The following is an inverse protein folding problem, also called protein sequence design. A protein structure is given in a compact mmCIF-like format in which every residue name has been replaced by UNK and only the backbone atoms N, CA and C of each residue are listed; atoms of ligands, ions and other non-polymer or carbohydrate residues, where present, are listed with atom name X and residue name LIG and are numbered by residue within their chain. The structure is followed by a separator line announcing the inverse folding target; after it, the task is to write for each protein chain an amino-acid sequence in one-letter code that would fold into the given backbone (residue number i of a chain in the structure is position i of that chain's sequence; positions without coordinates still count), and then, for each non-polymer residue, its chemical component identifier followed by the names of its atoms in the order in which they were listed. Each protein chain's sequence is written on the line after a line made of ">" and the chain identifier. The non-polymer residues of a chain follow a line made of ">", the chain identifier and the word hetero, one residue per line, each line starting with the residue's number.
data_IF_181734832978
#
_entry.id   IF_181734832978
#
_cell.length_a   1.000
_cell.length_b   1.000
_cell.length_c   1.000
_cell.angle_alpha   90.00
_cell.angle_beta   90.00
_cell.angle_gamma   90.00
#
_symmetry.space_group_name_H-M   'P 1'
#
loop_
_entity.id
_entity.type
_entity.pdbx_description
1 polymer ?
#
# COMPACT_ATOMS: atom_id res chain seq x y z
N UNK A 1 25.79 19.65 -3.89
CA UNK A 1 25.72 18.29 -4.50
C UNK A 1 23.77 17.64 -4.85
N UNK A 2 23.22 17.78 -5.73
CA UNK A 2 21.52 18.05 -5.97
C UNK A 2 21.76 16.36 -4.95
N UNK A 3 20.52 16.57 -4.29
CA UNK A 3 19.78 15.51 -3.94
C UNK A 3 18.63 14.61 -5.20
N UNK A 4 18.91 13.74 -5.28
CA UNK A 4 18.23 12.65 -6.36
C UNK A 4 16.99 12.29 -5.46
N UNK A 5 15.95 12.62 -5.97
CA UNK A 5 14.80 11.63 -5.46
C UNK A 5 14.89 10.17 -5.35
N UNK A 6 14.66 9.53 -4.51
CA UNK A 6 14.63 8.02 -4.71
C UNK A 6 13.38 7.20 -3.89
N UNK A 7 12.87 6.19 -4.24
CA UNK A 7 11.81 5.69 -3.60
C UNK A 7 11.73 4.25 -3.52
N UNK A 8 10.83 4.09 -2.33
CA UNK A 8 10.98 2.95 -1.71
C UNK A 8 9.49 2.66 -1.52
N UNK A 9 8.42 1.82 -1.83
CA UNK A 9 6.95 1.45 -2.13
C UNK A 9 7.06 0.05 -1.60
N UNK A 10 6.58 -0.36 -0.76
CA UNK A 10 6.08 -1.43 0.08
C UNK A 10 4.93 -1.78 0.02
N UNK A 11 4.42 -3.33 -0.68
CA UNK A 11 2.78 -3.48 -0.86
C UNK A 11 2.45 -4.01 0.56
N UNK A 12 1.33 -3.44 0.99
CA UNK A 12 0.70 -3.93 2.25
C UNK A 12 -0.82 -4.21 1.93
N UNK A 13 -2.01 -3.95 2.75
CA UNK A 13 -3.33 -4.47 2.44
C UNK A 13 -4.49 -3.63 3.23
N UNK A 14 -5.54 -3.15 2.53
CA UNK A 14 -6.34 -2.12 3.53
C UNK A 14 -6.60 -2.67 4.99
N UNK A 15 -6.60 -4.06 4.55
CA UNK A 15 -7.15 -5.06 6.23
C UNK A 15 -5.91 -4.34 6.87
N UNK A 16 -4.99 -3.43 6.78
CA UNK A 16 -3.96 -3.18 7.42
C UNK A 16 -4.41 -1.62 8.55
N UNK A 17 -5.71 -0.99 8.14
CA UNK A 17 -6.08 -0.15 7.98
C UNK A 17 -7.23 -0.52 9.48
N UNK A 18 -6.75 0.21 10.46
CA UNK A 18 -7.55 0.50 11.69
C UNK A 18 -9.08 1.15 11.55
N UNK A 19 -8.64 2.51 10.88
CA UNK A 19 -9.79 3.00 10.12
C UNK A 19 -11.07 2.63 9.90
N UNK A 20 -10.46 1.73 8.59
CA UNK A 20 -11.54 1.32 7.37
C UNK A 20 -11.88 -0.34 8.18
N UNK A 21 -11.71 -0.83 9.28
CA UNK A 21 -12.01 -1.58 9.89
C UNK A 21 -13.41 -2.00 10.41
N UNK A 22 -14.27 -2.20 9.61
CA UNK A 22 -15.64 -2.32 10.21
C UNK A 22 -16.50 -3.53 9.74
N UNK A 23 -15.78 -4.29 9.44
CA UNK A 23 -16.08 -6.02 9.36
C UNK A 23 -15.32 -7.24 10.43
N UNK A 24 -14.87 -6.42 10.80
CA UNK A 24 -13.48 -7.25 11.87
C UNK A 24 -13.14 -8.63 11.35
N UNK A 25 -12.81 -9.70 12.05
CA UNK A 25 -12.25 -10.65 11.67
C UNK A 25 -10.66 -10.89 11.26
N UNK A 26 -10.06 -11.85 10.67
CA UNK A 26 -9.10 -11.49 10.23
C UNK A 26 -7.58 -10.90 11.21
N UNK A 27 -7.79 -11.17 12.49
CA UNK A 27 -7.06 -10.84 13.86
C UNK A 27 -5.49 -10.29 13.25
N UNK A 28 -4.60 -11.59 12.50
CA UNK A 28 -3.48 -11.63 12.80
C UNK A 28 -3.05 -10.89 11.42
N UNK A 29 -3.61 -11.35 10.30
CA UNK A 29 -3.72 -10.63 9.11
C UNK A 29 -3.41 -9.15 9.18
N UNK A 30 -4.54 -8.83 9.85
CA UNK A 30 -4.90 -7.47 10.14
C UNK A 30 -3.96 -6.62 10.89
N UNK A 31 -3.37 -7.50 12.15
CA UNK A 31 -2.23 -6.68 13.05
C UNK A 31 -0.94 -6.96 12.15
N UNK A 32 -0.54 -7.81 11.47
CA UNK A 32 0.48 -7.97 10.46
C UNK A 32 0.91 -6.63 9.76
N UNK A 33 -0.34 -6.47 9.02
CA UNK A 33 -0.40 -5.09 8.44
C UNK A 33 -0.35 -4.21 9.08
N UNK A 34 -0.98 -3.97 9.95
CA UNK A 34 -1.35 -2.48 10.66
C UNK A 34 0.54 -2.29 11.34
N UNK A 35 1.06 -3.10 11.33
CA UNK A 35 2.27 -3.03 12.00
C UNK A 35 3.80 -2.61 11.10
N UNK A 36 3.11 -3.67 9.95
CA UNK A 36 4.19 -2.79 8.34
C UNK A 36 3.88 -1.38 8.28
N UNK A 37 2.40 -1.01 8.04
CA UNK A 37 1.87 0.52 8.26
C UNK A 37 2.64 1.45 9.10
N UNK A 38 2.97 1.08 10.68
CA UNK A 38 3.31 1.95 10.98
C UNK A 38 5.02 1.37 11.01
N UNK A 39 5.26 0.50 11.02
CA UNK A 39 6.96 1.15 10.26
C UNK A 39 7.38 1.50 9.16
N UNK A 40 6.59 1.45 8.16
CA UNK A 40 6.77 2.37 7.04
C UNK A 40 6.65 3.73 7.00
N UNK A 41 5.63 4.08 7.72
CA UNK A 41 5.21 5.27 8.50
C UNK A 41 6.33 6.27 9.13
N UNK A 42 6.87 5.35 9.89
CA UNK A 42 8.01 5.72 10.80
C UNK A 42 9.42 6.15 10.21
N UNK A 43 9.39 5.13 9.15
CA UNK A 43 10.64 5.20 8.49
C UNK A 43 10.53 6.75 7.23
N UNK A 44 9.28 6.53 6.96
CA UNK A 44 9.29 7.72 5.88
C UNK A 44 9.46 9.27 6.71
N UNK A 45 8.49 9.42 7.87
CA UNK A 45 9.64 10.47 8.54
C UNK A 45 10.80 10.75 9.11
N UNK A 46 11.48 9.46 9.36
CA UNK A 46 13.18 9.75 9.73
C UNK A 46 13.52 9.74 8.52
N UNK A 47 13.63 9.25 7.23
CA UNK A 47 14.07 9.53 6.10
C UNK A 47 14.19 11.01 5.88
N UNK A 48 12.60 11.55 5.73
CA UNK A 48 12.39 13.00 5.08
C UNK A 48 13.49 14.13 6.21
N UNK A 49 13.90 13.45 6.99
CA UNK A 49 15.56 14.55 7.86
C UNK A 49 15.89 14.34 7.14
N UNK A 50 16.55 13.10 6.49
CA UNK A 50 18.37 12.79 6.34
C UNK A 50 17.70 12.87 4.91
N UNK A 51 17.05 12.81 4.25
CA UNK A 51 16.81 13.01 2.15
C UNK A 51 15.59 13.12 2.28
N UNK A 52 15.12 14.75 2.50
CA UNK A 52 14.12 15.38 1.90
C UNK A 52 13.22 15.12 0.61
N UNK A 53 13.66 14.64 -0.40
CA UNK A 53 13.40 14.11 -1.73
C UNK A 53 13.02 12.59 -1.30
N UNK A 54 13.37 11.80 -0.37
CA UNK A 54 12.84 10.50 -0.39
C UNK A 54 11.12 10.34 -0.16
N UNK A 55 11.00 9.48 -1.21
CA UNK A 55 9.29 8.84 -0.74
C UNK A 55 9.29 7.03 -0.76
N UNK A 56 8.54 7.58 0.49
CA UNK A 56 8.07 5.77 0.68
C UNK A 56 6.96 5.94 1.07
N UNK A 57 6.06 5.27 0.19
CA UNK A 57 4.80 4.65 0.22
C UNK A 57 4.35 3.54 0.84
N UNK A 58 3.22 3.30 0.77
CA UNK A 58 2.76 2.29 1.03
C UNK A 58 1.44 1.98 0.66
N UNK A 59 1.49 0.45 -0.44
CA UNK A 59 0.36 0.52 -1.34
C UNK A 59 -0.28 -1.06 -1.54
N UNK A 60 -1.34 -0.81 -1.64
CA UNK A 60 -2.87 -1.61 -1.72
C UNK A 60 -2.85 -2.08 -2.94
N UNK A 61 -2.81 -3.33 -3.48
CA UNK A 61 -2.95 -3.34 -4.64
C UNK A 61 -4.30 -3.80 -5.15
N UNK A 62 -5.30 -3.66 -4.34
CA UNK A 62 -6.58 -4.40 -4.56
C UNK A 62 -6.33 -6.22 -4.32
N UNK A 63 -6.99 -6.93 -4.77
CA UNK A 63 -7.56 -8.14 -4.21
C UNK A 63 -7.09 -8.76 -6.02
N UNK A 64 -5.96 -9.32 -5.88
CA UNK A 64 -5.25 -10.10 -6.94
C UNK A 64 -5.47 -11.33 -6.80
N UNK A 65 -5.66 -12.65 -7.89
CA UNK A 65 -5.84 -13.84 -8.66
C UNK A 65 -4.37 -14.23 -8.10
N UNK A 66 -4.05 -14.99 -7.08
CA UNK A 66 -3.35 -15.38 -6.47
C UNK A 66 -3.63 -16.69 -5.70
N UNK A 67 -2.58 -17.66 -5.83
CA UNK A 67 -2.43 -18.47 -4.53
C UNK A 67 -3.07 -18.07 -3.48
N UNK A 68 -2.15 -17.03 -2.62
CA UNK A 68 -2.76 -16.28 -1.72
C UNK A 68 -4.32 -16.01 -1.47
N UNK A 69 -4.60 -15.79 -2.09
CA UNK A 69 -6.08 -15.17 -2.34
C UNK A 69 -7.53 -16.08 -2.63
N UNK A 70 -6.78 -17.00 -3.03
CA UNK A 70 -7.61 -18.27 -3.76
C UNK A 70 -9.30 -18.51 -2.39
N UNK A 71 -8.56 -18.83 -1.44
CA UNK A 71 -9.66 -19.51 -0.62
C UNK A 71 -10.60 -18.40 -0.58
N UNK A 72 -10.38 -17.09 -0.75
CA UNK A 72 -11.02 -15.64 -0.51
C UNK A 72 -11.66 -15.14 -1.28
N UNK A 73 -11.89 -15.59 -2.36
CA UNK A 73 -12.09 -15.02 -3.98
C UNK A 73 -13.63 -15.14 -4.14
N UNK A 74 -14.24 -15.98 -3.14
CA UNK A 74 -15.94 -16.09 -3.63
C UNK A 74 -16.43 -14.99 -2.85
N UNK A 75 -15.70 -14.39 -2.42
CA UNK A 75 -16.93 -12.86 -1.94
C UNK A 75 -16.56 -11.88 -2.39
N UNK A 76 -15.24 -11.62 -2.87
CA UNK A 76 -14.59 -10.69 -3.97
C UNK A 76 -15.59 -10.37 -5.26
N UNK A 77 -16.59 -9.56 -6.15
CA UNK A 77 -16.77 -9.57 -7.12
C UNK A 77 -15.74 -9.26 -7.85
N UNK A 78 -16.01 -9.83 -9.23
CA UNK A 78 -15.47 -10.20 -10.48
C UNK A 78 -14.58 -9.10 -10.57
N UNK A 79 -15.29 -7.80 -10.79
CA UNK A 79 -14.58 -6.75 -11.05
C UNK A 79 -13.52 -5.97 -10.22
N UNK A 80 -13.64 -6.51 -8.82
CA UNK A 80 -12.59 -6.35 -7.93
C UNK A 80 -11.53 -7.31 -7.79
N UNK A 81 -11.53 -8.19 -8.38
CA UNK A 81 -10.91 -9.29 -8.62
C UNK A 81 -9.54 -9.39 -10.00
N UNK A 82 -8.80 -8.72 -9.04
CA UNK A 82 -7.54 -8.24 -10.90
C UNK A 82 -6.45 -9.54 -10.86
N UNK A 83 -6.06 -9.94 -11.83
CA UNK A 83 -5.35 -10.29 -12.62
C UNK A 83 -3.66 -10.07 -11.76
N UNK A 84 -2.46 -10.45 -11.75
CA UNK A 84 -1.24 -10.31 -11.18
C UNK A 84 -0.87 -9.12 -12.35
N UNK A 85 -1.29 -8.94 -13.47
CA UNK A 85 -0.72 -8.33 -14.46
C UNK A 85 -1.51 -6.75 -14.66
N UNK A 86 -2.71 -7.12 -14.67
CA UNK A 86 -3.44 -5.71 -14.04
C UNK A 86 -2.68 -4.94 -12.90
N UNK A 87 -2.72 -5.75 -11.99
CA UNK A 87 -2.54 -4.96 -10.46
C UNK A 87 -1.46 -4.52 -10.99
N UNK A 88 -0.09 -5.00 -11.73
CA UNK A 88 0.86 -4.40 -11.74
C UNK A 88 0.66 -3.18 -12.36
N UNK A 89 -0.17 -3.02 -13.44
CA UNK A 89 0.10 -1.90 -13.95
C UNK A 89 -0.43 -0.74 -13.20
N UNK A 90 -1.53 -1.15 -12.45
CA UNK A 90 -1.86 0.06 -11.46
C UNK A 90 -0.60 0.44 -10.77
N UNK A 91 -0.25 -0.20 -9.74
CA UNK A 91 0.56 0.10 -9.56
C UNK A 91 1.91 0.73 -9.99
N UNK A 92 2.62 0.50 -10.68
CA UNK A 92 3.55 0.63 -11.37
C UNK A 92 3.44 2.40 -12.31
N UNK A 93 1.45 2.55 -12.51
CA UNK A 93 1.35 3.96 -12.95
C UNK A 93 1.54 5.10 -11.59
N UNK A 94 1.05 4.26 -10.24
CA UNK A 94 1.10 5.07 -9.27
C UNK A 94 2.50 5.84 -8.94
N UNK A 95 3.70 4.19 -8.77
CA UNK A 95 4.70 4.86 -8.75
C UNK A 95 5.51 5.71 -9.38
N UNK A 96 5.25 5.91 -10.80
CA UNK A 96 5.61 6.76 -11.65
C UNK A 96 5.37 7.71 -11.50
N UNK A 97 4.28 8.08 -10.85
CA UNK A 97 3.84 9.83 -10.61
C UNK A 97 4.22 10.17 -9.35
N UNK A 98 4.36 9.75 -8.48
CA UNK A 98 4.43 9.80 -6.88
C UNK A 98 5.93 10.88 -6.82
N UNK A 99 5.93 11.81 -5.83
CA UNK A 99 6.47 12.87 -5.75
C UNK A 99 6.89 12.68 -3.79
N UNK A 100 7.62 13.73 -3.72
CA UNK A 100 8.04 13.90 -1.79
C UNK A 100 6.88 13.73 -1.17
N UNK A 101 6.04 15.38 -1.54
CA UNK A 101 4.85 15.02 -0.99
C UNK A 101 3.84 13.49 -0.49
N UNK A 102 3.90 12.77 -1.49
CA UNK A 102 3.22 11.80 -1.40
C UNK A 102 3.51 10.73 0.23
N UNK A 103 4.95 11.41 0.68
CA UNK A 103 5.83 9.95 1.21
C UNK A 103 4.74 10.24 2.69
N UNK A 104 5.22 9.19 3.03
CA UNK A 104 4.21 8.57 4.50
C UNK A 104 2.82 8.26 4.39
N UNK A 105 2.31 8.12 2.61
CA UNK A 105 0.72 7.96 2.42
C UNK A 105 0.21 6.51 2.47
N UNK A 106 -0.14 5.66 2.43
CA UNK A 106 -0.89 4.55 2.07
C UNK A 106 -2.10 5.01 0.78
N UNK A 107 -1.61 4.47 0.01
CA UNK A 107 -2.50 4.60 -1.39
C UNK A 107 -3.04 2.96 -2.15
N UNK A 108 -4.13 3.29 -2.23
CA UNK A 108 -4.72 2.26 -3.05
C UNK A 108 -4.40 1.97 -4.55
N UNK A 109 -4.65 1.10 -4.86
CA UNK A 109 -4.76 0.82 -6.59
C UNK A 109 -5.13 1.77 -7.12
N UNK A 110 -6.11 2.64 -6.97
CA UNK A 110 -7.20 3.67 -8.04
C UNK A 110 -6.38 4.75 -7.53
N UNK A 111 -5.18 4.99 -6.55
CA UNK A 111 -4.82 6.38 -6.23
C UNK A 111 -5.81 7.04 -4.92
N UNK A 112 -6.42 6.77 -4.70
CA UNK A 112 -6.81 7.08 -3.10
C UNK A 112 -6.02 6.39 -2.03
N UNK A 113 -6.52 7.62 -1.15
CA UNK A 113 -5.72 7.67 -0.02
C UNK A 113 -6.40 6.38 1.37
N UNK A 114 -5.75 5.48 1.75
CA UNK A 114 -6.70 4.98 2.31
C UNK A 114 -6.33 5.43 4.19
N UNK A 115 -7.25 6.05 4.92
CA UNK A 115 -6.76 6.15 6.21
C UNK A 115 -5.95 4.92 7.03
N UNK A 116 -5.28 5.26 7.98
CA UNK A 116 -4.52 4.06 9.03
C UNK A 116 -5.66 3.53 9.74
#
# INVERSE_FOLDING_TARGET
>A
KPELPFLFSSLSARLGSISDNSLGGWYSYRASKAAQNQFLKTLSIEWRRKFPLSIVTILHPGTCDTKLSKPFQSAIPKDKLFSPYQASEYLINIISEQKPSDSGKFIAWDNSFIPW
#
